data_IF_016803919629
#
_entry.id   IF_016803919629
#
_cell.length_a   1.000
_cell.length_b   1.000
_cell.length_c   1.000
_cell.angle_alpha   90.00
_cell.angle_beta   90.00
_cell.angle_gamma   90.00
#
_symmetry.space_group_name_H-M   'P 1'
#
loop_
_entity.id
_entity.type
_entity.pdbx_description
1 polymer ?
#
# COMPACT_ATOMS: atom_id res chain seq x y z
N UNK A 1 -27.49 23.36 -41.57
CA UNK A 1 -29.12 23.71 -41.32
C UNK A 1 -28.66 22.36 -40.56
N UNK A 2 -29.23 22.62 -39.30
CA UNK A 2 -29.68 21.55 -38.28
C UNK A 2 -30.71 20.65 -38.19
N UNK A 3 -30.85 19.58 -38.09
CA UNK A 3 -31.85 18.79 -37.88
C UNK A 3 -31.40 18.07 -36.34
N UNK A 4 -32.32 18.82 -35.41
CA UNK A 4 -32.12 18.13 -33.93
C UNK A 4 -32.84 16.95 -33.94
N UNK A 5 -32.33 16.22 -32.64
CA UNK A 5 -33.41 15.34 -31.84
C UNK A 5 -34.73 13.98 -32.56
N UNK A 6 -34.24 13.40 -31.78
CA UNK A 6 -35.05 12.82 -30.79
C UNK A 6 -35.27 11.16 -30.42
N UNK A 7 -34.45 10.30 -29.85
CA UNK A 7 -35.22 8.92 -29.42
C UNK A 7 -34.53 8.33 -27.84
N UNK A 8 -35.20 8.73 -27.32
CA UNK A 8 -34.97 8.50 -25.74
C UNK A 8 -34.98 6.77 -24.90
N UNK A 9 -33.88 6.91 -24.26
CA UNK A 9 -34.79 5.73 -23.35
C UNK A 9 -34.88 3.97 -23.65
N UNK A 10 -33.98 3.24 -23.22
CA UNK A 10 -34.39 1.74 -22.64
C UNK A 10 -32.69 1.23 -20.97
N UNK A 11 -33.36 2.12 -20.17
CA UNK A 11 -32.29 1.65 -19.52
C UNK A 11 -33.27 0.51 -18.52
N UNK A 12 -32.87 -0.98 -18.32
CA UNK A 12 -33.42 -2.05 -18.11
C UNK A 12 -32.79 -2.32 -16.92
N UNK A 13 -32.96 -2.08 -16.11
CA UNK A 13 -32.41 -2.12 -14.39
C UNK A 13 -33.64 -3.66 -13.80
N UNK A 14 -32.51 -4.45 -13.66
CA UNK A 14 -32.85 -6.05 -13.47
C UNK A 14 -32.13 -6.24 -11.76
N UNK A 15 -33.43 -5.68 -10.51
CA UNK A 15 -32.40 -5.78 -9.52
C UNK A 15 -33.68 -6.95 -8.33
N UNK A 16 -32.97 -6.95 -7.77
CA UNK A 16 -33.60 -8.26 -6.79
C UNK A 16 -33.72 -9.54 -7.19
N UNK A 17 -33.23 -11.40 -6.07
CA UNK A 17 -33.31 -11.16 -4.57
C UNK A 17 -32.20 -11.73 -4.07
N UNK A 18 -32.16 -11.05 -2.44
CA UNK A 18 -31.74 -11.70 -1.52
C UNK A 18 -32.46 -12.25 -0.86
N UNK A 19 -31.92 -13.76 -0.58
CA UNK A 19 -32.54 -14.22 0.65
C UNK A 19 -31.41 -14.25 1.43
N UNK A 20 -32.24 -13.24 2.78
CA UNK A 20 -31.60 -13.68 4.30
C UNK A 20 -31.96 -14.93 4.65
N UNK A 21 -31.84 -15.65 6.35
CA UNK A 21 -31.68 -16.50 7.10
C UNK A 21 -30.95 -17.35 6.95
N UNK A 22 -30.08 -17.81 7.80
CA UNK A 22 -30.28 -17.94 9.39
C UNK A 22 -29.07 -17.24 10.04
N UNK A 23 -29.19 -17.18 11.69
CA UNK A 23 -28.69 -16.10 12.45
C UNK A 23 -27.10 -17.80 13.08
N UNK A 24 -26.37 -17.50 13.27
CA UNK A 24 -25.02 -16.85 14.41
C UNK A 24 -24.93 -18.01 15.72
N UNK A 25 -23.97 -17.88 15.90
CA UNK A 25 -23.56 -18.67 17.70
C UNK A 25 -23.54 -20.14 17.62
N UNK A 26 -22.18 -20.46 18.32
CA UNK A 26 -21.27 -20.08 18.85
C UNK A 26 -20.31 -20.96 19.10
N UNK A 27 -18.85 -20.90 19.43
CA UNK A 27 -17.55 -21.15 19.98
C UNK A 27 -18.58 -22.46 21.04
N UNK A 28 -17.26 -23.48 20.42
CA UNK A 28 -16.92 -24.60 21.60
C UNK A 28 -15.76 -24.78 21.78
N UNK A 29 -14.72 -24.43 21.81
CA UNK A 29 -13.19 -25.03 21.75
C UNK A 29 -13.06 -25.72 23.06
N UNK A 30 -13.30 -27.19 22.25
CA UNK A 30 -13.38 -28.31 23.62
C UNK A 30 -11.61 -28.46 23.74
N UNK A 31 -10.84 -27.47 24.63
CA UNK A 31 -9.49 -27.91 25.20
C UNK A 31 -9.60 -29.24 26.13
N UNK A 32 -8.89 -29.59 25.29
CA UNK A 32 -8.65 -30.89 26.12
C UNK A 32 -6.65 -31.21 26.09
N UNK A 33 -5.85 -30.97 27.02
CA UNK A 33 -4.41 -31.03 27.22
C UNK A 33 -4.07 -31.80 27.86
N UNK A 34 -3.47 -33.26 28.17
CA UNK A 34 -3.48 -33.72 28.88
C UNK A 34 -2.27 -33.42 29.94
N UNK A 35 -2.25 -33.33 31.42
CA UNK A 35 -0.77 -32.55 32.00
C UNK A 35 -0.46 -33.93 32.02
N UNK A 36 1.14 -33.95 32.16
CA UNK A 36 1.67 -34.70 32.77
C UNK A 36 2.61 -34.12 33.53
N UNK A 37 1.90 -34.32 35.05
CA UNK A 37 3.16 -34.63 36.11
C UNK A 37 4.52 -34.77 36.08
N UNK A 38 5.28 -33.87 36.45
CA UNK A 38 6.97 -33.89 36.58
C UNK A 38 7.49 -33.36 37.48
N UNK A 39 8.19 -32.97 38.59
CA UNK A 39 9.27 -32.31 39.12
C UNK A 39 10.24 -32.02 38.25
N UNK A 40 10.90 -30.77 38.38
CA UNK A 40 11.93 -30.62 38.27
C UNK A 40 12.06 -28.65 38.24
N UNK A 41 12.96 -28.94 39.39
CA UNK A 41 12.89 -27.30 39.55
C UNK A 41 14.05 -26.50 38.24
N UNK A 42 12.94 -25.74 37.65
CA UNK A 42 14.06 -25.42 36.52
C UNK A 42 14.07 -23.79 37.16
N UNK A 43 14.72 -23.48 37.75
CA UNK A 43 15.56 -22.37 38.02
C UNK A 43 15.80 -21.87 36.32
N UNK A 44 14.77 -20.47 36.06
CA UNK A 44 14.41 -19.94 34.68
C UNK A 44 16.09 -19.10 35.24
N UNK A 45 17.21 -18.97 34.33
CA UNK A 45 18.23 -17.73 34.46
C UNK A 45 17.51 -16.52 34.22
N UNK A 46 17.24 -15.95 35.05
CA UNK A 46 16.31 -14.35 34.91
C UNK A 46 17.78 -13.77 33.80
N UNK A 47 17.61 -13.28 33.22
CA UNK A 47 18.40 -12.35 31.94
C UNK A 47 18.14 -11.03 32.41
N UNK A 48 18.96 -10.42 32.65
CA UNK A 48 19.07 -8.90 32.81
C UNK A 48 19.87 -8.42 31.78
N UNK A 49 19.04 -7.87 30.95
CA UNK A 49 19.23 -7.09 29.48
C UNK A 49 19.53 -5.42 30.60
N UNK A 50 20.93 -5.26 29.89
CA UNK A 50 21.86 -3.80 30.30
C UNK A 50 21.68 -3.41 29.04
N UNK A 51 20.35 -2.05 28.73
CA UNK A 51 20.58 -1.48 27.70
C UNK A 51 21.25 0.45 27.77
N UNK A 52 22.56 0.38 27.19
CA UNK A 52 23.42 1.16 27.62
C UNK A 52 22.70 2.04 26.25
N UNK A 53 21.68 3.50 27.07
CA UNK A 53 21.66 4.29 26.08
C UNK A 53 22.73 5.57 26.26
N UNK A 54 23.97 5.35 24.77
CA UNK A 54 24.74 6.78 25.37
C UNK A 54 24.11 7.44 24.89
N UNK A 55 24.06 8.10 25.25
CA UNK A 55 23.40 9.71 25.16
C UNK A 55 24.14 10.25 24.32
N UNK A 56 23.59 11.07 23.09
CA UNK A 56 24.69 11.45 22.04
C UNK A 56 25.33 12.76 22.97
N UNK A 57 26.77 13.17 22.88
CA UNK A 57 27.17 14.20 22.90
C UNK A 57 27.04 14.86 22.12
N UNK A 58 26.19 15.81 22.13
CA UNK A 58 26.27 17.05 20.94
C UNK A 58 26.95 17.90 21.27
N UNK A 59 27.34 18.97 20.32
CA UNK A 59 26.83 19.44 18.93
C UNK A 59 28.15 19.49 18.23
N UNK A 60 28.01 18.66 17.00
CA UNK A 60 28.90 18.84 15.73
C UNK A 60 28.06 18.83 14.73
N UNK A 61 27.24 19.90 14.16
CA UNK A 61 26.63 20.20 13.04
C UNK A 61 26.39 18.71 12.33
N UNK A 62 24.87 18.14 12.53
CA UNK A 62 24.16 17.38 11.58
C UNK A 62 24.21 18.32 10.40
N UNK A 63 25.00 17.68 10.00
CA UNK A 63 24.90 17.96 7.79
C UNK A 63 23.76 16.78 8.14
N UNK A 64 22.53 17.01 7.54
CA UNK A 64 21.51 16.34 7.16
C UNK A 64 22.11 14.93 6.02
N UNK A 65 22.94 14.29 6.35
CA UNK A 65 22.54 13.15 5.59
C UNK A 65 21.35 12.36 5.31
N UNK A 66 20.79 13.21 4.51
CA UNK A 66 19.21 12.30 3.98
C UNK A 66 19.71 10.93 3.33
N UNK A 67 19.84 9.93 4.92
CA UNK A 67 19.91 8.38 3.86
C UNK A 67 19.06 8.40 2.72
N UNK A 68 19.90 8.28 1.90
CA UNK A 68 19.82 8.02 0.13
C UNK A 68 19.21 6.52 0.54
N UNK A 69 17.06 6.86 0.17
CA UNK A 69 16.50 5.41 0.17
C UNK A 69 17.31 5.07 -1.51
N UNK A 70 17.82 3.28 -1.37
CA UNK A 70 17.88 3.23 -2.68
C UNK A 70 16.53 3.22 -3.34
N UNK A 71 16.27 3.21 -4.38
CA UNK A 71 15.62 2.57 -5.62
C UNK A 71 14.52 1.50 -5.24
N UNK A 72 14.93 0.24 -5.22
CA UNK A 72 14.45 -0.83 -4.31
C UNK A 72 13.87 0.00 -3.33
N UNK A 73 13.97 0.23 -2.08
CA UNK A 73 13.04 0.29 -1.17
C UNK A 73 12.31 1.46 -1.43
N UNK A 74 11.72 2.49 -2.32
CA UNK A 74 11.37 2.98 -2.54
C UNK A 74 10.17 2.35 -3.85
N UNK A 75 10.28 1.80 -4.19
CA UNK A 75 9.57 0.62 -4.86
C UNK A 75 8.90 -0.40 -4.11
N UNK A 76 9.94 -0.72 -3.18
CA UNK A 76 8.75 -2.01 -1.89
C UNK A 76 8.09 -1.03 -0.85
N UNK A 77 8.46 -0.10 -0.77
CA UNK A 77 7.34 0.85 0.12
C UNK A 77 5.91 1.22 -1.09
N UNK A 78 6.03 1.67 -2.59
CA UNK A 78 5.26 2.06 -2.45
C UNK A 78 4.36 0.58 -3.31
N UNK A 79 5.14 -0.63 -3.42
CA UNK A 79 3.79 -1.65 -3.57
C UNK A 79 3.18 -2.17 -2.91
N UNK A 80 3.96 -2.14 -1.29
CA UNK A 80 3.20 -2.29 0.13
C UNK A 80 2.20 -1.49 0.10
N UNK A 81 1.84 -0.17 -0.16
CA UNK A 81 1.09 1.09 0.23
C UNK A 81 0.14 0.66 -0.81
N UNK A 82 0.28 0.24 -2.01
CA UNK A 82 -0.25 0.27 -3.52
C UNK A 82 -1.37 -1.06 -3.14
N UNK A 83 -0.78 -2.21 -2.84
CA UNK A 83 -1.29 -3.66 -2.93
C UNK A 83 -2.06 -3.75 -1.44
N UNK A 84 -0.69 -3.87 -0.73
CA UNK A 84 -1.32 -4.67 0.84
C UNK A 84 -2.02 -3.63 1.65
N UNK A 85 -1.53 -2.14 1.64
CA UNK A 85 -2.72 -0.58 2.61
C UNK A 85 -3.75 -0.68 1.27
N UNK A 86 -4.70 -0.34 1.83
CA UNK A 86 -5.85 0.21 1.22
C UNK A 86 -5.45 1.74 0.38
N UNK A 87 -4.12 2.18 0.94
CA UNK A 87 -3.45 3.48 0.83
C UNK A 87 -3.34 4.32 -0.16
N UNK A 88 -3.61 5.20 0.12
CA UNK A 88 -3.17 6.40 -1.27
C UNK A 88 -1.90 6.58 -1.09
N UNK A 89 -1.05 7.07 -2.24
CA UNK A 89 0.20 7.45 -2.05
C UNK A 89 0.21 9.12 -1.58
N UNK A 90 1.00 9.27 -0.72
CA UNK A 90 1.13 10.79 -0.54
C UNK A 90 2.11 11.67 -1.76
N UNK A 91 1.80 12.66 -2.09
CA UNK A 91 2.10 13.50 -3.02
C UNK A 91 3.94 14.32 -3.16
N UNK A 92 3.49 13.95 -1.80
CA UNK A 92 5.59 14.04 -1.23
C UNK A 92 6.37 13.16 -1.54
N UNK A 93 6.00 11.94 -1.45
CA UNK A 93 6.72 11.00 -1.44
C UNK A 93 7.56 10.77 -3.15
N UNK A 94 6.72 11.08 -4.33
CA UNK A 94 6.75 11.47 -5.61
C UNK A 94 6.94 12.22 -5.97
N UNK A 95 7.24 13.73 -5.25
CA UNK A 95 8.03 15.33 -5.70
C UNK A 95 9.31 15.44 -5.84
N UNK A 96 10.22 14.57 -5.08
CA UNK A 96 11.72 14.57 -5.04
C UNK A 96 12.09 13.55 -5.96
N UNK A 97 11.28 12.79 -6.65
CA UNK A 97 12.02 12.13 -7.74
C UNK A 97 12.68 12.63 -9.17
N UNK A 98 13.70 12.12 -9.42
CA UNK A 98 14.51 12.69 -11.05
C UNK A 98 13.18 11.82 -11.90
N UNK A 99 13.19 12.00 -13.50
CA UNK A 99 12.59 11.88 -14.63
C UNK A 99 13.06 10.41 -14.72
N UNK A 100 14.24 9.99 -14.78
CA UNK A 100 14.70 8.75 -14.80
C UNK A 100 14.60 8.05 -13.90
N UNK A 101 14.29 8.20 -12.42
CA UNK A 101 13.93 7.57 -11.10
C UNK A 101 12.62 7.49 -10.95
N UNK A 102 11.96 7.93 -11.57
CA UNK A 102 10.12 7.93 -11.65
C UNK A 102 9.78 7.23 -13.03
N UNK A 103 10.59 6.83 -13.80
CA UNK A 103 10.44 6.26 -14.88
C UNK A 103 10.75 4.60 -14.26
N UNK A 104 12.46 4.49 -14.24
CA UNK A 104 12.38 3.18 -13.18
C UNK A 104 11.55 2.57 -12.30
N UNK A 105 10.91 3.66 -11.56
CA UNK A 105 10.33 3.08 -10.23
C UNK A 105 8.69 2.61 -10.93
N UNK A 106 8.27 3.01 -11.98
CA UNK A 106 7.01 2.93 -12.60
C UNK A 106 7.51 1.72 -13.12
N UNK A 107 8.47 1.42 -14.01
CA UNK A 107 8.49 0.15 -14.85
C UNK A 107 8.66 -1.09 -13.81
N UNK A 108 9.92 -0.54 -12.67
CA UNK A 108 9.89 -1.81 -11.60
C UNK A 108 8.23 -1.81 -11.42
N UNK A 109 7.12 -1.35 -11.08
CA UNK A 109 5.98 -1.78 -10.28
C UNK A 109 4.88 -2.08 -11.86
N UNK A 110 5.19 -1.96 -12.47
CA UNK A 110 3.87 -2.75 -13.32
C UNK A 110 4.50 -4.01 -13.64
N UNK A 111 5.38 -4.85 -13.31
CA UNK A 111 5.79 -5.85 -13.37
C UNK A 111 5.18 -6.43 -11.81
N UNK A 112 5.26 -5.79 -11.53
CA UNK A 112 4.51 -6.12 -9.72
C UNK A 112 3.01 -6.10 -9.22
N UNK A 113 2.73 -5.32 -9.67
CA UNK A 113 0.92 -4.38 -9.32
C UNK A 113 0.01 -5.56 -10.08
N UNK A 114 -0.89 -5.55 -9.03
CA UNK A 114 -1.69 -6.29 -9.64
C UNK A 114 -3.09 -5.37 -10.54
N UNK A 115 -4.44 -5.61 -11.28
CA UNK A 115 -5.11 -4.74 -11.66
C UNK A 115 -5.61 -3.77 -10.25
N UNK A 116 -5.59 -3.95 -9.00
CA UNK A 116 -5.99 -3.67 -8.16
C UNK A 116 -5.13 -2.37 -7.26
N UNK A 117 -3.59 -2.74 -7.50
CA UNK A 117 -2.73 -1.77 -7.34
C UNK A 117 -2.38 -0.71 -8.39
N UNK A 118 -2.35 -1.00 -9.63
CA UNK A 118 -2.92 -0.16 -10.42
C UNK A 118 -3.83 0.79 -10.57
N UNK A 119 -5.10 0.16 -9.78
CA UNK A 119 -5.97 1.23 -9.59
C UNK A 119 -5.63 2.23 -8.55
N UNK A 120 -5.28 1.62 -7.62
CA UNK A 120 -4.93 2.55 -6.33
C UNK A 120 -3.73 3.79 -6.70
N UNK A 121 -2.99 3.49 -8.16
CA UNK A 121 -1.59 4.60 -8.21
C UNK A 121 -2.77 5.24 -8.79
N UNK A 122 -3.68 4.94 -9.88
CA UNK A 122 -4.20 5.79 -10.87
C UNK A 122 -5.03 6.89 -9.96
N UNK A 123 -5.78 6.16 -8.89
CA UNK A 123 -6.73 7.16 -7.91
C UNK A 123 -5.68 8.00 -7.24
N UNK A 124 -4.33 7.56 -6.81
CA UNK A 124 -3.73 8.42 -6.26
C UNK A 124 -2.55 9.29 -6.60
N UNK A 125 -2.72 9.46 -8.36
CA UNK A 125 -2.49 10.35 -9.48
C UNK A 125 -3.61 11.37 -9.20
N UNK A 126 -4.29 10.78 -9.50
CA UNK A 126 -5.75 12.12 -9.47
C UNK A 126 -6.42 12.62 -8.40
N UNK A 127 -5.38 12.48 -7.05
CA UNK A 127 -5.17 13.17 -5.58
C UNK A 127 -4.53 14.45 -5.66
N UNK A 128 -3.48 14.05 -6.86
CA UNK A 128 -2.04 15.31 -6.38
C UNK A 128 -2.64 16.31 -7.46
N UNK A 129 -2.07 17.18 -6.78
CA UNK A 129 -1.18 18.62 -7.54
C UNK A 129 -1.60 18.79 -8.96
N UNK A 130 -2.40 19.47 -9.76
CA UNK A 130 -2.81 19.12 -11.52
C UNK A 130 -0.95 19.24 -12.48
N UNK A 131 -0.76 19.67 -11.72
CA UNK A 131 0.81 19.69 -12.79
C UNK A 131 1.67 18.52 -12.34
N UNK A 132 1.36 17.77 -11.13
CA UNK A 132 2.11 16.74 -10.33
C UNK A 132 1.55 15.71 -10.96
N UNK A 133 0.31 15.73 -11.27
CA UNK A 133 -0.47 14.63 -11.44
C UNK A 133 -0.84 14.14 -13.04
N UNK A 134 -0.59 15.27 -13.98
CA UNK A 134 -0.78 15.18 -15.01
C UNK A 134 0.96 15.04 -15.89
N UNK A 135 1.83 15.33 -14.79
CA UNK A 135 3.45 14.79 -14.92
C UNK A 135 3.37 13.00 -15.04
N UNK A 136 2.96 12.47 -13.85
CA UNK A 136 2.56 11.20 -13.81
C UNK A 136 1.95 10.53 -14.52
N UNK A 137 0.39 10.61 -14.89
CA UNK A 137 -0.37 10.26 -15.36
C UNK A 137 0.30 9.86 -16.79
N UNK A 138 1.17 10.80 -17.51
CA UNK A 138 1.83 10.70 -18.75
C UNK A 138 2.63 9.89 -19.06
N UNK A 139 3.56 9.10 -17.44
CA UNK A 139 4.62 8.48 -17.29
C UNK A 139 3.72 7.07 -17.44
N UNK A 140 2.42 6.89 -16.42
CA UNK A 140 1.54 5.23 -15.94
C UNK A 140 0.97 5.19 -17.19
N UNK A 141 0.33 6.17 -18.42
CA UNK A 141 -0.34 5.68 -19.43
C UNK A 141 1.02 4.95 -20.33
N UNK A 142 2.00 5.70 -20.61
CA UNK A 142 2.87 4.87 -21.70
C UNK A 142 4.02 3.69 -20.85
N UNK A 143 3.96 3.92 -19.85
CA UNK A 143 4.68 2.70 -19.36
C UNK A 143 4.05 1.73 -18.66
N UNK A 144 2.62 2.02 -17.82
CA UNK A 144 2.02 0.99 -17.38
C UNK A 144 0.74 0.28 -18.14
N UNK A 145 -0.07 1.69 -18.98
CA UNK A 145 -1.53 0.61 -18.95
C UNK A 145 -1.63 1.05 -20.66
N UNK A 146 -1.18 1.43 -21.73
CA UNK A 146 -0.48 1.03 -22.96
C UNK A 146 1.01 1.06 -23.24
N UNK A 147 1.51 -0.19 -22.45
CA UNK A 147 2.61 -1.14 -23.08
C UNK A 147 2.84 -0.87 -24.62
N UNK A 148 3.33 -0.23 -24.99
CA UNK A 148 4.37 -0.39 -26.11
C UNK A 148 4.71 -1.57 -27.25
#
# INVERSE_FOLDING_TARGET
QLLFLQAEDKIENKMQNIDDEDAMIVDNDQCNQPEPSGSDDLEIPSSQFFFTQTKPKEPLKASKKQVERSLDDVVDSLFVILELNTGSLEPDDMKSLTDTDAIQIIDKLSVRLSSKGIYNLCCSICNMDVSLGTYYAKIICSKLLLPL
#
